data_IF_641900839891
#
_entry.id   IF_641900839891
#
_cell.length_a   1.000
_cell.length_b   1.000
_cell.length_c   1.000
_cell.angle_alpha   90.00
_cell.angle_beta   90.00
_cell.angle_gamma   90.00
#
_symmetry.space_group_name_H-M   'P 1'
#
loop_
_entity.id
_entity.type
_entity.pdbx_description
1 polymer ?
#
# COMPACT_ATOMS: atom_id res chain seq x y z
N UNK A 1 21.33 5.05 -0.29
CA UNK A 1 19.89 4.17 0.59
C UNK A 1 19.03 3.84 -0.54
N UNK A 2 18.45 2.58 -1.26
CA UNK A 2 17.82 2.20 -2.13
C UNK A 2 16.50 1.86 -1.26
N UNK A 3 15.46 2.58 -1.64
CA UNK A 3 13.90 3.01 -1.64
C UNK A 3 13.48 2.00 -2.21
N UNK A 4 12.53 0.86 -2.32
CA UNK A 4 12.10 0.31 -2.87
C UNK A 4 10.59 0.20 -3.02
N UNK A 5 9.87 1.44 -3.47
CA UNK A 5 8.17 1.29 -4.02
C UNK A 5 7.83 0.27 -4.50
N UNK A 6 6.78 0.22 -3.56
CA UNK A 6 5.23 -0.40 -4.07
C UNK A 6 4.30 0.32 -5.36
N UNK A 7 4.56 -0.37 -6.63
CA UNK A 7 2.86 0.98 -7.29
C UNK A 7 2.07 1.12 -6.55
N UNK A 8 1.65 0.63 -5.64
CA UNK A 8 0.35 0.74 -4.27
C UNK A 8 0.70 2.35 -3.72
N UNK A 9 2.03 2.14 -3.29
CA UNK A 9 2.35 2.86 -2.64
C UNK A 9 2.35 4.39 -3.32
N UNK A 10 3.15 4.43 -4.50
CA UNK A 10 3.10 6.03 -5.27
C UNK A 10 1.23 5.84 -5.47
N UNK A 11 0.53 4.97 -6.27
CA UNK A 11 -0.87 5.60 -6.03
C UNK A 11 -1.41 5.93 -4.57
N UNK A 12 -1.31 5.64 -3.79
CA UNK A 12 -1.61 6.12 -2.54
C UNK A 12 -0.84 7.28 -2.01
N UNK A 13 0.27 7.90 -2.48
CA UNK A 13 0.52 8.87 -2.11
C UNK A 13 0.20 10.37 -2.96
N UNK A 14 -0.16 9.73 -4.44
CA UNK A 14 -0.50 10.82 -5.49
C UNK A 14 -2.15 10.87 -5.37
N UNK A 15 -2.77 10.08 -4.36
CA UNK A 15 -4.12 10.09 -3.74
C UNK A 15 -4.15 11.37 -2.63
N UNK A 16 -3.44 10.91 -1.72
CA UNK A 16 -3.53 11.19 -0.60
C UNK A 16 -1.99 11.27 0.39
N UNK A 17 -1.52 11.89 0.35
CA UNK A 17 0.41 11.88 0.89
C UNK A 17 0.08 11.25 2.49
N UNK A 18 -0.76 11.87 3.28
CA UNK A 18 -0.91 11.50 4.76
C UNK A 18 -1.29 10.23 4.75
N UNK A 19 -1.73 8.96 4.07
CA UNK A 19 -1.81 8.00 4.07
C UNK A 19 -0.84 7.54 4.04
N UNK A 20 0.73 7.92 3.27
CA UNK A 20 1.80 7.39 3.13
C UNK A 20 2.56 7.62 4.51
N UNK A 21 2.25 8.59 4.89
CA UNK A 21 2.57 8.92 6.66
C UNK A 21 2.08 7.85 7.52
N UNK A 22 1.25 8.33 7.71
CA UNK A 22 0.48 6.51 8.82
C UNK A 22 1.25 5.13 8.62
N UNK A 23 1.38 4.68 7.01
CA UNK A 23 1.47 3.38 6.99
C UNK A 23 3.31 3.69 7.06
N UNK A 24 4.34 4.63 6.81
CA UNK A 24 5.80 4.24 6.54
C UNK A 24 6.00 5.22 7.83
N UNK A 25 5.54 6.01 8.80
CA UNK A 25 6.01 6.83 9.34
C UNK A 25 5.14 6.64 11.33
N UNK A 26 4.43 6.17 11.02
CA UNK A 26 3.68 5.48 11.96
C UNK A 26 3.39 3.87 12.22
N UNK A 27 3.63 3.87 11.08
CA UNK A 27 3.52 1.59 11.41
C UNK A 27 1.97 1.58 11.61
N UNK A 28 0.90 2.30 10.63
CA UNK A 28 -0.10 1.80 11.09
C UNK A 28 -0.66 0.67 9.78
N UNK A 29 -1.28 -0.65 10.39
CA UNK A 29 -1.40 -1.39 9.19
C UNK A 29 -2.93 -1.20 8.25
N UNK A 30 -2.60 -1.14 7.29
CA UNK A 30 -3.46 -1.09 6.11
C UNK A 30 -4.83 -1.98 6.22
N UNK A 31 -4.61 -3.45 6.69
CA UNK A 31 -5.50 -4.24 6.98
C UNK A 31 -6.00 -4.97 5.06
N UNK A 32 -4.94 -5.24 4.40
CA UNK A 32 -5.33 -5.15 2.94
C UNK A 32 -5.41 -6.97 3.15
N UNK A 33 -5.40 -7.83 4.15
CA UNK A 33 -6.38 -8.82 3.80
C UNK A 33 -7.62 -8.90 3.99
N UNK A 34 -8.47 -7.96 4.51
CA UNK A 34 -9.70 -7.55 4.96
C UNK A 34 -10.65 -6.98 3.51
N UNK A 35 -9.39 -6.65 2.08
CA UNK A 35 -10.05 -5.66 1.16
C UNK A 35 -10.04 -7.00 -0.06
N UNK A 36 -11.22 -7.39 -0.34
CA UNK A 36 -11.48 -8.23 -1.49
C UNK A 36 -10.79 -8.20 -2.70
N UNK A 37 -10.44 -6.76 -2.80
CA UNK A 37 -9.76 -6.27 -4.28
C UNK A 37 -8.06 -6.56 -4.58
N UNK A 38 -7.93 -6.34 -3.06
CA UNK A 38 -6.16 -6.67 -3.11
C UNK A 38 -5.93 -8.36 -2.70
N UNK A 39 -6.79 -8.92 -2.00
CA UNK A 39 -6.74 -10.35 -2.28
C UNK A 39 -6.88 -11.00 -3.97
N UNK A 40 -7.84 -10.73 -4.69
CA UNK A 40 -8.21 -10.64 -5.37
C UNK A 40 -7.23 -10.49 -6.51
N UNK A 41 -6.12 -9.02 -6.62
CA UNK A 41 -5.42 -8.84 -7.32
C UNK A 41 -3.68 -9.51 -7.12
N UNK A 42 -3.49 -10.36 -5.51
CA UNK A 42 -2.37 -10.65 -5.31
C UNK A 42 -2.59 -12.56 -6.25
N UNK A 43 -3.67 -13.07 -6.05
CA UNK A 43 -3.86 -14.46 -7.23
C UNK A 43 -4.08 -14.01 -8.65
N UNK A 44 -4.07 -13.16 -9.19
CA UNK A 44 -3.90 -12.81 -10.62
C UNK A 44 -2.41 -12.38 -11.05
N UNK A 45 -1.46 -12.35 -9.81
CA UNK A 45 -0.39 -11.66 -10.15
C UNK A 45 0.69 -13.29 -9.62
N UNK A 46 -0.07 -14.18 -9.29
CA UNK A 46 0.99 -15.62 -8.59
C UNK A 46 1.08 -16.37 -10.00
#
# INVERSE_FOLDING_TARGET
MNILLTPSEIIEYFYCPRFIYFIFSLGIDQHEEKRFKVLMGREVHK
#
